data_IF_395553689589
#
_entry.id   IF_395553689589
#
_cell.length_a   1.000
_cell.length_b   1.000
_cell.length_c   1.000
_cell.angle_alpha   90.00
_cell.angle_beta   90.00
_cell.angle_gamma   90.00
#
_symmetry.space_group_name_H-M   'P 1'
#
loop_
_entity.id
_entity.type
_entity.pdbx_description
1 polymer ?
#
# COMPACT_ATOMS: atom_id res chain seq x y z
N UNK A 1 15.79 -36.23 -15.03
CA UNK A 1 14.49 -35.61 -14.29
C UNK A 1 15.30 -36.46 -13.02
N UNK A 2 15.05 -37.87 -13.12
CA UNK A 2 15.47 -39.06 -12.20
C UNK A 2 16.88 -38.91 -11.31
N UNK A 3 17.63 -38.33 -11.69
CA UNK A 3 19.14 -38.35 -10.98
C UNK A 3 18.90 -37.05 -10.15
N UNK A 4 18.40 -36.18 -10.32
CA UNK A 4 17.83 -34.83 -9.86
C UNK A 4 16.62 -35.12 -8.55
N UNK A 5 16.05 -36.10 -8.83
CA UNK A 5 15.01 -36.87 -7.88
C UNK A 5 15.49 -37.49 -6.70
N UNK A 6 16.61 -38.54 -7.08
CA UNK A 6 17.51 -39.01 -6.24
C UNK A 6 17.96 -38.40 -5.39
N UNK A 7 18.81 -37.11 -6.20
CA UNK A 7 19.63 -36.76 -5.27
C UNK A 7 18.97 -35.50 -3.92
N UNK A 8 17.55 -35.14 -4.68
CA UNK A 8 16.67 -34.21 -4.02
C UNK A 8 15.77 -35.67 -2.38
N UNK A 9 15.88 -36.34 -3.08
CA UNK A 9 15.35 -37.40 -1.73
C UNK A 9 16.57 -37.70 -0.74
N UNK A 10 17.61 -37.79 -1.45
CA UNK A 10 18.88 -38.35 -0.50
C UNK A 10 19.50 -36.60 0.76
N UNK A 11 19.35 -35.78 -0.17
CA UNK A 11 19.45 -34.26 0.44
C UNK A 11 18.45 -34.62 1.66
N UNK A 12 16.29 -34.36 1.11
CA UNK A 12 15.53 -34.62 2.27
C UNK A 12 15.35 -35.41 3.13
N UNK A 13 15.87 -36.55 2.80
CA UNK A 13 16.39 -37.89 4.27
C UNK A 13 17.51 -37.38 4.94
N UNK A 14 18.68 -37.23 4.09
CA UNK A 14 19.98 -36.61 4.81
C UNK A 14 20.08 -35.59 5.85
N UNK A 15 19.41 -34.22 5.23
CA UNK A 15 18.91 -32.81 5.98
C UNK A 15 17.82 -32.59 5.96
N UNK A 16 17.22 -33.96 6.41
CA UNK A 16 15.05 -33.76 6.59
C UNK A 16 15.00 -33.22 7.33
N UNK A 17 13.96 -32.34 7.92
CA UNK A 17 13.88 -31.63 8.77
C UNK A 17 14.71 -31.10 9.88
N UNK A 18 15.93 -31.36 10.05
CA UNK A 18 16.84 -31.03 10.86
C UNK A 18 16.81 -29.54 10.93
N UNK A 19 16.45 -28.67 10.78
CA UNK A 19 15.50 -27.68 11.29
C UNK A 19 14.38 -28.04 11.94
N UNK A 20 14.44 -28.09 13.29
CA UNK A 20 13.02 -28.64 13.81
C UNK A 20 12.20 -27.22 14.04
N UNK A 21 11.54 -27.12 13.32
CA UNK A 21 10.44 -25.66 12.73
C UNK A 21 10.02 -25.09 14.23
N UNK A 22 9.93 -26.03 15.18
CA UNK A 22 9.57 -25.91 16.32
C UNK A 22 10.75 -25.23 17.59
N UNK A 23 11.74 -25.82 16.98
CA UNK A 23 12.90 -24.82 17.53
C UNK A 23 13.03 -23.77 17.20
N UNK A 24 13.07 -23.52 15.90
CA UNK A 24 13.29 -22.25 15.20
C UNK A 24 12.15 -21.64 15.82
N UNK A 25 10.81 -21.68 15.65
CA UNK A 25 10.24 -20.76 16.28
C UNK A 25 10.26 -20.68 17.81
N UNK A 26 10.50 -21.32 18.50
CA UNK A 26 10.93 -20.96 20.15
C UNK A 26 12.57 -20.59 20.45
N UNK A 27 13.10 -20.46 19.33
CA UNK A 27 14.37 -19.93 19.41
C UNK A 27 13.83 -17.89 19.24
N UNK A 28 13.08 -17.69 18.26
CA UNK A 28 12.69 -16.78 17.53
C UNK A 28 11.63 -15.76 19.03
N UNK A 29 10.86 -16.85 19.56
CA UNK A 29 10.14 -16.40 20.61
C UNK A 29 11.19 -16.27 21.67
N UNK A 30 12.14 -16.74 22.51
CA UNK A 30 13.05 -16.35 23.08
C UNK A 30 14.20 -15.31 22.82
N UNK A 31 14.66 -15.43 21.79
CA UNK A 31 15.76 -14.04 21.56
C UNK A 31 15.22 -13.47 19.95
N UNK A 32 14.09 -12.31 20.23
CA UNK A 32 13.49 -12.07 18.79
C UNK A 32 14.44 -10.94 18.43
N UNK A 33 15.86 -10.27 19.23
CA UNK A 33 16.68 -9.85 18.49
C UNK A 33 17.92 -11.11 17.52
N UNK A 34 17.57 -12.07 17.96
CA UNK A 34 18.93 -13.53 17.03
C UNK A 34 18.58 -13.25 15.56
N UNK A 35 17.34 -13.26 15.18
CA UNK A 35 16.52 -13.39 14.01
C UNK A 35 15.98 -12.10 12.84
N UNK A 36 16.79 -11.26 12.77
CA UNK A 36 16.07 -9.71 12.15
C UNK A 36 15.49 -9.91 10.70
N UNK A 37 15.20 -10.77 10.31
CA UNK A 37 14.46 -11.49 9.12
C UNK A 37 12.65 -11.31 9.33
N UNK A 38 12.57 -12.46 10.25
CA UNK A 38 11.47 -12.16 10.99
C UNK A 38 10.75 -11.03 11.09
N UNK A 39 11.60 -10.01 12.28
CA UNK A 39 11.53 -8.82 13.19
C UNK A 39 11.21 -8.00 11.96
N UNK A 40 12.10 -7.96 10.99
CA UNK A 40 11.62 -6.68 9.89
C UNK A 40 10.49 -7.23 8.66
N UNK A 41 10.01 -8.34 9.11
CA UNK A 41 8.43 -8.99 8.41
C UNK A 41 7.50 -8.10 8.85
N UNK A 42 7.66 -8.31 10.23
CA UNK A 42 6.39 -7.70 11.31
C UNK A 42 7.03 -6.35 11.14
N UNK A 43 7.90 -5.78 11.13
CA UNK A 43 7.55 -4.01 11.17
C UNK A 43 7.58 -3.79 9.77
N UNK A 44 7.40 -4.67 8.34
CA UNK A 44 7.06 -4.29 7.36
C UNK A 44 5.32 -4.00 7.28
N UNK A 45 4.52 -5.02 8.47
CA UNK A 45 3.22 -4.33 8.55
C UNK A 45 2.70 -3.25 9.44
N UNK A 46 3.77 -3.04 10.05
CA UNK A 46 3.29 -1.64 10.73
C UNK A 46 3.76 -0.17 9.83
N UNK A 47 4.44 -0.32 8.88
CA UNK A 47 4.44 0.40 7.84
C UNK A 47 3.16 0.35 6.92
N UNK A 48 2.46 -0.63 6.67
CA UNK A 48 1.79 -0.78 5.65
C UNK A 48 0.21 -0.10 6.68
N UNK A 49 0.23 -0.44 7.85
CA UNK A 49 -1.08 0.53 8.61
C UNK A 49 -0.77 1.46 8.84
N UNK A 50 0.66 2.54 8.79
CA UNK A 50 0.34 3.57 8.96
C UNK A 50 -0.28 4.50 7.82
N UNK A 51 0.12 3.45 6.36
CA UNK A 51 -0.05 4.14 5.17
C UNK A 51 -1.41 4.17 5.12
N UNK A 52 -1.96 3.24 5.56
CA UNK A 52 -3.57 2.91 5.78
C UNK A 52 -4.49 3.93 6.80
N UNK A 53 -3.43 4.21 7.75
CA UNK A 53 -3.81 5.24 8.46
C UNK A 53 -3.84 6.26 7.87
N UNK A 54 -2.97 6.70 7.32
CA UNK A 54 -2.98 8.22 6.78
C UNK A 54 -3.61 8.18 5.48
N UNK A 55 -3.69 7.22 4.56
CA UNK A 55 -5.12 7.63 3.48
C UNK A 55 -6.76 7.23 4.30
N UNK A 56 -6.70 6.74 5.75
CA UNK A 56 -8.06 6.62 5.81
C UNK A 56 -8.64 8.48 6.29
N UNK A 57 -7.25 9.09 6.85
CA UNK A 57 -7.54 10.35 7.58
C UNK A 57 -7.42 11.60 6.30
N UNK A 58 -6.85 10.98 5.44
CA UNK A 58 -7.25 11.87 4.24
C UNK A 58 -8.38 11.77 3.26
N UNK A 59 -9.01 10.20 3.52
CA UNK A 59 -10.33 10.27 2.93
C UNK A 59 -11.20 10.44 4.00
N UNK A 60 -10.85 11.01 4.87
CA UNK A 60 -12.01 11.66 6.10
C UNK A 60 -11.81 13.32 5.44
N UNK A 61 -11.22 13.68 5.01
CA UNK A 61 -11.11 15.21 4.70
C UNK A 61 -10.75 15.90 5.90
N UNK A 62 -9.80 15.38 6.87
CA UNK A 62 -9.20 15.33 7.91
C UNK A 62 -7.75 16.52 8.30
N UNK A 63 -7.19 15.99 6.24
CA UNK A 63 -5.85 16.22 6.19
C UNK A 63 -5.87 16.99 4.99
N UNK A 64 -5.21 17.87 4.99
CA UNK A 64 -4.98 19.33 3.81
C UNK A 64 -4.31 17.88 2.89
N UNK A 65 -4.56 17.28 1.33
CA UNK A 65 -3.85 17.25 0.72
C UNK A 65 -2.06 17.11 0.11
N UNK A 66 -1.79 18.73 0.63
CA UNK A 66 -0.74 18.70 0.43
C UNK A 66 0.32 17.67 2.15
N UNK A 67 -0.31 18.28 2.93
CA UNK A 67 0.01 17.23 4.06
C UNK A 67 0.38 15.67 4.00
N UNK A 68 -0.97 15.36 3.51
CA UNK A 68 -0.87 14.05 2.79
C UNK A 68 0.01 12.68 2.30
N UNK A 69 0.03 14.28 1.23
CA UNK A 69 0.81 13.61 -0.12
C UNK A 69 2.61 13.56 0.37
N UNK A 70 2.88 14.64 1.65
CA UNK A 70 4.29 14.94 2.07
C UNK A 70 4.20 13.74 2.95
N UNK A 71 3.65 12.80 3.41
CA UNK A 71 3.37 12.06 5.30
C UNK A 71 3.06 10.88 4.08
N UNK A 72 2.55 10.99 3.03
CA UNK A 72 3.04 9.80 1.85
C UNK A 72 4.23 9.49 1.38
N UNK A 73 4.79 10.42 0.95
CA UNK A 73 6.32 10.38 0.76
C UNK A 73 7.36 9.90 2.01
N UNK A 74 7.20 10.30 2.70
CA UNK A 74 8.14 10.76 4.06
C UNK A 74 8.08 9.14 4.41
N UNK A 75 6.87 8.33 4.94
CA UNK A 75 6.59 6.88 5.08
C UNK A 75 7.51 5.97 4.02
N UNK A 76 6.81 6.03 2.73
CA UNK A 76 7.74 5.40 1.76
C UNK A 76 8.63 5.38 1.80
N UNK A 77 9.82 6.55 2.14
CA UNK A 77 11.34 6.60 2.01
C UNK A 77 11.78 5.98 3.29
N UNK A 78 10.56 6.19 4.51
CA UNK A 78 11.19 5.36 5.75
C UNK A 78 10.94 3.64 5.36
N UNK A 79 10.23 3.38 4.89
CA UNK A 79 9.62 2.38 4.37
C UNK A 79 10.79 1.44 3.97
N UNK A 80 11.72 2.34 3.12
CA UNK A 80 12.87 1.64 2.09
C UNK A 80 14.24 1.84 2.91
N UNK A 81 14.72 2.79 3.93
CA UNK A 81 15.46 3.36 4.56
C UNK A 81 15.53 2.22 5.72
N UNK A 82 14.91 2.52 6.44
CA UNK A 82 14.61 1.70 8.06
C UNK A 82 15.23 -0.02 6.94
N UNK A 83 14.85 -0.80 6.35
CA UNK A 83 15.15 -1.99 6.46
C UNK A 83 17.22 -2.15 5.82
N UNK A 84 17.34 -1.12 5.10
CA UNK A 84 18.86 -0.83 5.00
C UNK A 84 19.52 -0.37 6.15
N UNK A 85 18.81 0.55 6.63
CA UNK A 85 19.57 0.62 7.80
C UNK A 85 19.60 -0.68 9.29
N UNK A 86 18.90 -0.97 9.22
CA UNK A 86 18.79 -2.36 10.13
C UNK A 86 19.61 -3.50 9.80
N UNK A 87 19.89 -3.30 8.35
CA UNK A 87 20.80 -4.16 7.41
C UNK A 87 22.54 -3.75 7.73
N UNK A 88 22.50 -2.70 7.43
CA UNK A 88 23.76 -2.52 7.96
C UNK A 88 24.19 -2.34 9.37
N UNK A 89 22.78 -1.69 10.06
CA UNK A 89 23.34 -1.90 11.72
C UNK A 89 23.69 -3.14 12.48
N UNK A 90 23.15 -4.29 11.81
CA UNK A 90 23.39 -5.76 12.01
C UNK A 90 24.44 -6.32 11.55
N UNK A 91 25.84 -6.07 11.55
CA UNK A 91 26.76 -7.13 10.88
C UNK A 91 26.68 -8.52 10.59
N UNK A 92 25.55 -8.88 11.91
CA UNK A 92 25.30 -10.28 11.92
C UNK A 92 24.58 -11.35 11.07
N UNK A 93 23.92 -10.84 9.98
CA UNK A 93 22.49 -11.05 9.26
C UNK A 93 22.90 -11.61 7.99
N UNK A 94 22.60 -12.84 8.40
CA UNK A 94 23.36 -13.91 6.99
C UNK A 94 22.72 -12.88 5.32
N UNK A 95 23.39 -13.26 4.31
CA UNK A 95 23.41 -12.16 3.47
C UNK A 95 21.80 -12.94 2.74
N UNK A 96 21.22 -14.33 2.60
CA UNK A 96 20.63 -14.57 2.13
C UNK A 96 19.17 -14.05 2.88
N UNK A 97 19.13 -14.21 3.95
CA UNK A 97 18.59 -13.19 5.13
C UNK A 97 18.32 -11.73 4.76
N UNK A 98 19.04 -11.26 4.31
CA UNK A 98 19.34 -9.82 4.33
C UNK A 98 18.71 -9.37 2.88
N UNK A 99 19.01 -10.35 1.90
CA UNK A 99 18.38 -10.35 0.76
C UNK A 99 16.71 -10.17 0.20
N UNK A 100 16.00 -11.35 1.39
CA UNK A 100 14.98 -12.02 1.64
C UNK A 100 13.96 -10.63 2.10
N UNK A 101 14.53 -10.32 3.39
CA UNK A 101 14.14 -9.30 3.97
C UNK A 101 13.71 -8.03 3.11
N UNK A 102 14.49 -7.36 2.22
CA UNK A 102 14.68 -6.48 1.56
C UNK A 102 14.02 -6.56 0.34
N UNK A 103 13.52 -8.14 -0.46
CA UNK A 103 12.86 -7.84 -1.20
C UNK A 103 10.99 -7.76 -0.98
N UNK A 104 11.18 -8.38 0.53
CA UNK A 104 9.78 -8.22 1.20
C UNK A 104 9.18 -6.86 1.26
N UNK A 105 10.76 -5.93 1.60
CA UNK A 105 10.17 -4.21 1.75
C UNK A 105 9.97 -3.42 0.46
N UNK A 106 10.63 -4.02 -0.26
CA UNK A 106 11.10 -3.64 -1.87
C UNK A 106 9.23 -4.26 -2.49
N UNK A 107 8.60 -5.19 -2.34
CA UNK A 107 7.47 -5.40 -2.97
C UNK A 107 6.30 -4.99 -2.24
N UNK A 108 6.54 -4.95 -0.96
CA UNK A 108 5.61 -3.65 -0.18
C UNK A 108 5.52 -2.30 -0.42
N UNK A 109 6.74 -1.49 -0.81
CA UNK A 109 6.83 -0.05 -0.94
C UNK A 109 6.27 -0.48 -2.65
N UNK A 110 6.55 -0.89 -3.23
CA UNK A 110 5.74 -1.09 -4.81
C UNK A 110 4.18 -1.17 -4.91
N UNK A 111 3.88 -2.22 -3.83
CA UNK A 111 2.31 -2.31 -3.46
C UNK A 111 1.92 -0.65 -3.13
N UNK A 112 2.46 -0.22 -2.02
CA UNK A 112 1.96 0.80 -1.58
C UNK A 112 1.92 2.24 -2.32
N UNK A 113 2.52 2.57 -3.30
CA UNK A 113 3.05 3.07 -4.33
C UNK A 113 2.38 3.18 -4.91
N UNK A 114 1.94 2.01 -5.78
CA UNK A 114 0.66 2.11 -6.42
C UNK A 114 -0.70 2.45 -5.52
N UNK A 115 -0.89 1.76 -4.52
CA UNK A 115 -2.36 2.50 -4.25
C UNK A 115 -1.75 3.75 -3.88
N UNK A 116 -1.39 4.56 -3.60
CA UNK A 116 -1.36 5.71 -3.36
C UNK A 116 -1.51 6.42 -4.80
N UNK A 117 -1.40 6.08 -5.63
CA UNK A 117 -0.99 7.02 -7.23
C UNK A 117 -2.50 6.12 -7.76
N UNK A 118 -3.15 5.48 -7.25
CA UNK A 118 -4.45 4.83 -7.81
C UNK A 118 -5.76 6.27 -6.90
N UNK A 119 -5.04 5.89 -5.53
CA UNK A 119 -6.11 6.42 -5.14
C UNK A 119 -6.09 8.36 -4.93
N UNK A 120 -4.75 8.66 -5.18
CA UNK A 120 -4.85 10.27 -5.78
C UNK A 120 -5.39 10.33 -7.43
N UNK A 121 -5.11 9.54 -8.12
CA UNK A 121 -5.57 9.83 -9.42
C UNK A 121 -7.44 9.51 -9.31
N UNK A 122 -7.87 8.57 -8.60
CA UNK A 122 -9.18 8.70 -8.35
C UNK A 122 -9.65 10.10 -7.28
N UNK A 123 -9.06 10.29 -6.58
CA UNK A 123 -9.60 11.64 -5.90
C UNK A 123 -9.81 13.11 -7.39
N UNK A 124 -8.69 12.78 -7.84
CA UNK A 124 -8.40 14.18 -8.98
C UNK A 124 -9.72 14.07 -9.93
N UNK A 125 -9.66 12.35 -10.31
CA UNK A 125 -11.44 12.45 -11.38
C UNK A 125 -12.38 12.78 -10.81
N UNK A 126 -12.61 12.51 -8.75
CA UNK A 126 -13.92 13.16 -8.31
C UNK A 126 -14.07 14.64 -8.43
N UNK A 127 -12.52 15.44 -8.27
CA UNK A 127 -12.54 16.66 -8.15
C UNK A 127 -12.96 17.14 -9.11
N UNK A 128 -12.31 16.96 -10.22
CA UNK A 128 -12.73 17.26 -11.94
C UNK A 128 -14.15 17.37 -12.32
N UNK A 129 -15.04 15.77 -11.92
CA UNK A 129 -16.28 15.66 -12.07
C UNK A 129 -17.18 16.64 -11.04
N UNK A 130 -17.06 17.43 -9.70
CA UNK A 130 -17.26 17.29 -8.81
C UNK A 130 -17.43 19.40 -9.72
N UNK A 131 -16.15 19.52 -10.06
CA UNK A 131 -15.81 20.67 -11.07
C UNK A 131 -16.75 21.05 -11.94
N UNK A 132 -17.11 19.75 -13.12
CA UNK A 132 -17.51 19.86 -13.93
C UNK A 132 -19.20 19.55 -13.94
N UNK A 133 -19.65 18.95 -12.90
CA UNK A 133 -20.84 19.30 -12.26
C UNK A 133 -21.74 20.35 -11.71
N UNK A 134 -20.90 21.40 -11.49
CA UNK A 134 -21.77 22.36 -11.26
C UNK A 134 -21.83 23.30 -12.58
N UNK A 135 -23.02 23.11 -13.47
CA UNK A 135 -23.47 24.43 -14.13
C UNK A 135 -23.33 25.05 -13.28
N UNK A 136 -23.00 26.41 -13.70
CA UNK A 136 -22.74 27.58 -13.46
C UNK A 136 -24.17 27.59 -13.07
N UNK A 137 -24.17 28.01 -11.69
CA UNK A 137 -25.56 28.48 -11.01
C UNK A 137 -26.35 29.47 -11.62
N UNK A 138 -27.20 29.14 -11.91
CA UNK A 138 -28.22 29.94 -13.12
C UNK A 138 -28.47 31.07 -12.50
N UNK A 139 -29.34 32.18 -13.58
CA UNK A 139 -29.61 33.65 -13.99
C UNK A 139 -29.71 33.51 -12.08
N UNK A 140 -29.60 34.26 -11.32
CA UNK A 140 -29.97 35.08 -10.03
C UNK A 140 -31.90 35.55 -10.52
N UNK A 141 -32.73 34.90 -9.93
CA UNK A 141 -34.37 34.70 -10.13
C UNK A 141 -34.38 36.66 -10.29
N UNK A 142 -34.65 37.31 -11.40
CA UNK A 142 -35.04 38.58 -11.35
C UNK A 142 -36.79 38.64 -11.81
N UNK A 143 -37.68 39.06 -10.40
CA UNK A 143 -38.71 38.74 -10.61
C UNK A 143 -39.62 39.42 -11.66
N UNK A 144 -40.18 38.63 -12.61
CA UNK A 144 -40.71 39.47 -13.79
C UNK A 144 -41.79 38.19 -14.49
N UNK A 145 -43.20 38.99 -13.98
CA UNK A 145 -44.22 37.93 -14.70
C UNK A 145 -43.69 37.23 -15.99
N UNK A 146 -43.43 36.55 -16.56
CA UNK A 146 -43.91 35.29 -17.70
C UNK A 146 -45.00 34.50 -18.01
N UNK A 147 -45.80 34.91 -18.51
CA UNK A 147 -46.71 33.87 -18.70
C UNK A 147 -46.42 32.71 -19.46
N UNK A 148 -47.38 31.30 -18.71
CA UNK A 148 -46.72 30.08 -19.67
C UNK A 148 -47.21 30.27 -21.07
N UNK A 149 -46.69 30.03 -22.02
CA UNK A 149 -46.58 30.04 -23.33
C UNK A 149 -46.93 28.26 -23.35
N UNK A 150 -48.45 28.25 -23.68
CA UNK A 150 -48.72 26.70 -24.04
C UNK A 150 -48.42 26.17 -25.72
N UNK A 151 -46.79 25.73 -25.76
CA UNK A 151 -46.55 25.23 -26.93
C UNK A 151 -47.44 23.75 -27.35
N UNK A 152 -48.52 24.05 -28.42
CA UNK A 152 -49.01 23.14 -29.24
C UNK A 152 -48.27 22.51 -30.17
N UNK A 153 -48.40 21.40 -30.56
CA UNK A 153 -47.52 20.50 -31.85
C UNK A 153 -48.55 20.31 -32.70
N UNK A 154 -48.18 20.29 -34.10
CA UNK A 154 -49.16 19.59 -35.03
C UNK A 154 -49.31 18.25 -34.98
N UNK A 155 -49.99 17.68 -34.91
CA UNK A 155 -50.84 16.31 -35.54
C UNK A 155 -49.93 16.33 -36.92
N UNK A 156 -49.22 15.40 -37.06
CA UNK A 156 -49.06 14.42 -38.33
C UNK A 156 -49.47 13.42 -38.68
N UNK A 157 -50.45 13.31 -38.94
CA UNK A 157 -50.94 11.74 -39.82
C UNK A 157 -50.12 11.04 -40.55
#
# INVERSE_FOLDING_TARGET
>A
VLSNARLFLENLIKYGILVDPIQVISLFLKDPYSWPAPCLIIAANGFALVTLHVEKKLATGSLSERSGTVLHTFNLLTVLCFPALVVLAVTSVTPAGAIFALSVHTVLFLKLFSFRDVNKWCREKKSAKAARGHPASGPRKANGNAVPQKVTYPDNL
#
